data_IF_947284971522
#
_entry.id   IF_947284971522
#
_cell.length_a   1.000
_cell.length_b   1.000
_cell.length_c   1.000
_cell.angle_alpha   90.00
_cell.angle_beta   90.00
_cell.angle_gamma   90.00
#
_symmetry.space_group_name_H-M   'P 1'
#
loop_
_entity.id
_entity.type
_entity.pdbx_description
1 polymer ?
#
# COMPACT_ATOMS: atom_id res chain seq x y z
N UNK A 1 17.87 18.43 5.24
CA UNK A 1 18.14 17.10 5.79
C UNK A 1 18.58 16.96 7.69
N UNK A 2 17.37 16.81 8.51
CA UNK A 2 17.54 16.55 9.47
C UNK A 2 17.83 15.03 9.29
N UNK A 3 19.17 14.80 9.19
CA UNK A 3 19.67 12.87 9.25
C UNK A 3 18.92 12.34 10.45
N UNK A 4 17.97 11.12 10.49
CA UNK A 4 18.09 10.13 11.17
C UNK A 4 18.87 9.59 12.12
N UNK A 5 18.91 9.88 13.15
CA UNK A 5 19.52 9.77 14.55
C UNK A 5 19.56 8.05 14.80
N UNK A 6 21.23 7.72 14.50
CA UNK A 6 21.02 6.21 15.30
C UNK A 6 21.52 6.23 16.06
N UNK A 7 21.06 4.78 16.83
CA UNK A 7 21.60 4.06 18.07
C UNK A 7 21.84 2.92 18.06
N UNK A 8 22.80 2.64 18.77
CA UNK A 8 23.23 1.21 19.28
C UNK A 8 21.69 0.32 19.48
N UNK A 9 21.62 -0.75 19.08
CA UNK A 9 20.23 -1.85 19.45
C UNK A 9 20.64 -1.87 20.80
N UNK A 10 21.00 -2.21 21.53
CA UNK A 10 21.60 -2.83 23.00
C UNK A 10 20.97 -1.81 23.62
N UNK A 11 21.45 -0.48 23.06
CA UNK A 11 21.10 0.77 24.37
C UNK A 11 19.71 0.88 24.09
N UNK A 12 18.44 0.23 23.06
CA UNK A 12 17.51 0.11 23.23
C UNK A 12 16.92 -1.06 23.16
N UNK A 13 17.61 -2.19 24.47
CA UNK A 13 17.40 -3.24 24.47
C UNK A 13 16.37 -4.09 23.76
N UNK A 14 17.41 -4.25 22.32
CA UNK A 14 17.25 -5.00 21.04
C UNK A 14 18.27 -6.07 21.21
N UNK A 15 17.71 -7.47 21.50
CA UNK A 15 19.03 -8.68 21.45
C UNK A 15 19.92 -8.77 20.15
N UNK A 16 20.69 -7.87 19.59
CA UNK A 16 21.72 -7.71 18.51
C UNK A 16 21.91 -9.39 17.94
N UNK A 17 21.89 -10.24 18.47
CA UNK A 17 22.01 -11.93 18.06
C UNK A 17 20.55 -11.87 17.17
N UNK A 18 19.20 -11.81 17.84
CA UNK A 18 18.53 -12.04 17.16
C UNK A 18 17.98 -10.67 16.00
N UNK A 19 18.23 -9.83 16.12
CA UNK A 19 18.53 -8.91 14.58
C UNK A 19 19.04 -9.12 14.06
N UNK A 20 20.34 -9.68 14.15
CA UNK A 20 21.17 -10.28 12.42
C UNK A 20 20.78 -11.63 12.24
N UNK A 21 19.59 -12.66 12.85
CA UNK A 21 19.63 -13.19 12.28
C UNK A 21 17.53 -12.99 11.22
N UNK A 22 17.31 -11.93 11.94
CA UNK A 22 16.26 -11.23 11.29
C UNK A 22 16.44 -10.65 10.29
N UNK A 23 17.67 -10.55 9.83
CA UNK A 23 18.43 -9.25 8.99
C UNK A 23 18.84 -10.17 8.20
N UNK A 24 19.69 -11.46 8.39
CA UNK A 24 19.93 -12.30 7.51
C UNK A 24 18.59 -12.99 7.06
N UNK A 25 17.60 -13.59 7.52
CA UNK A 25 16.42 -14.20 7.44
C UNK A 25 15.73 -13.27 6.31
N UNK A 26 15.41 -12.24 6.38
CA UNK A 26 14.69 -11.11 5.45
C UNK A 26 15.78 -11.32 3.94
N UNK A 27 16.77 -11.19 3.78
CA UNK A 27 17.66 -11.21 2.76
C UNK A 27 17.53 -13.12 2.37
N UNK A 28 17.25 -13.78 2.55
CA UNK A 28 17.33 -15.18 2.60
C UNK A 28 15.90 -15.77 1.72
N UNK A 29 14.96 -14.89 2.08
CA UNK A 29 13.68 -15.03 1.42
C UNK A 29 13.18 -13.96 0.88
N UNK A 30 14.10 -13.33 0.53
CA UNK A 30 13.35 -12.19 -0.57
C UNK A 30 12.48 -12.49 -1.61
N UNK A 31 11.80 -11.61 -2.01
CA UNK A 31 11.40 -12.42 -3.55
C UNK A 31 12.21 -11.74 -4.73
N UNK A 32 12.72 -12.97 -5.66
CA UNK A 32 13.29 -12.66 -6.26
C UNK A 32 12.42 -12.67 -7.96
N UNK A 33 11.54 -11.91 -8.00
CA UNK A 33 10.74 -11.51 -9.26
C UNK A 33 11.54 -10.50 -9.96
N UNK A 34 12.17 -10.48 -11.16
CA UNK A 34 12.99 -9.67 -11.80
C UNK A 34 11.57 -8.71 -12.29
N UNK A 35 12.26 -7.31 -12.75
CA UNK A 35 11.29 -6.45 -13.46
C UNK A 35 10.60 -6.59 -14.55
N UNK A 36 11.46 -7.49 -15.37
CA UNK A 36 10.58 -8.09 -16.39
C UNK A 36 9.10 -8.93 -15.95
N UNK A 37 9.56 -9.67 -14.71
CA UNK A 37 8.47 -10.26 -14.52
C UNK A 37 7.32 -9.99 -13.91
N UNK A 38 7.51 -8.32 -13.36
CA UNK A 38 6.83 -7.75 -12.48
C UNK A 38 5.83 -6.83 -13.41
N UNK A 39 6.58 -6.54 -14.47
CA UNK A 39 5.76 -6.18 -15.84
C UNK A 39 4.90 -6.93 -16.60
N UNK A 40 4.99 -8.36 -16.85
CA UNK A 40 4.45 -9.11 -17.13
C UNK A 40 3.07 -9.78 -15.74
N UNK A 41 3.62 -9.36 -14.71
CA UNK A 41 2.66 -10.10 -13.64
C UNK A 41 1.35 -8.51 -13.56
N UNK A 42 1.99 -7.35 -13.62
CA UNK A 42 0.95 -6.28 -14.07
C UNK A 42 0.19 -6.63 -15.16
N UNK A 43 0.55 -6.94 -16.25
CA UNK A 43 -0.14 -7.29 -17.41
C UNK A 43 -0.72 -8.48 -17.73
N UNK A 44 -0.23 -9.77 -16.83
CA UNK A 44 -0.97 -11.03 -16.67
C UNK A 44 -1.94 -11.23 -15.66
N UNK A 45 -2.25 -10.33 -14.51
CA UNK A 45 -2.86 -10.01 -13.28
C UNK A 45 -4.50 -9.83 -13.83
N UNK A 46 -4.26 -8.79 -14.72
CA UNK A 46 -5.89 -8.65 -15.54
C UNK A 46 -5.69 -8.97 -17.22
N UNK A 47 -7.26 -9.87 -17.16
CA UNK A 47 -7.84 -10.25 -18.45
C UNK A 47 -8.40 -9.06 -19.46
N UNK A 48 -8.40 -7.58 -18.51
CA UNK A 48 -8.83 -6.65 -18.94
C UNK A 48 -7.57 -5.64 -19.07
N UNK A 49 -7.02 -4.98 -20.49
CA UNK A 49 -6.45 -3.82 -20.27
C UNK A 49 -6.86 -2.55 -19.87
N UNK A 50 -5.82 -2.51 -18.81
CA UNK A 50 -6.31 -1.11 -18.37
C UNK A 50 -5.88 -0.02 -18.66
N UNK A 51 -6.63 1.92 -18.91
CA UNK A 51 -5.41 2.42 -19.28
C UNK A 51 -4.99 2.89 -18.89
N UNK A 52 -3.56 2.91 -19.36
CA UNK A 52 -2.56 3.59 -18.68
C UNK A 52 -1.54 2.19 -18.36
N UNK A 53 -2.07 0.98 -18.92
CA UNK A 53 -1.13 0.02 -18.64
C UNK A 53 0.33 -0.02 -19.00
N UNK A 54 -0.08 0.74 -20.29
CA UNK A 54 1.99 1.08 -20.72
C UNK A 54 3.16 1.73 -19.89
N UNK A 55 3.89 1.03 -19.46
CA UNK A 55 5.07 1.68 -19.20
C UNK A 55 5.82 2.84 -19.79
N UNK A 56 5.15 3.58 -19.10
CA UNK A 56 5.66 5.47 -19.87
C UNK A 56 7.50 5.52 -19.22
N UNK A 57 8.28 5.78 -20.22
CA UNK A 57 9.65 6.43 -19.70
C UNK A 57 10.75 5.09 -19.23
N UNK A 58 12.00 5.43 -18.85
CA UNK A 58 12.74 4.46 -18.71
C UNK A 58 12.26 3.35 -17.47
N UNK A 59 12.69 2.60 -17.78
CA UNK A 59 12.45 1.32 -16.52
C UNK A 59 13.57 0.85 -15.83
N UNK A 60 13.82 1.18 -14.71
CA UNK A 60 15.09 0.50 -14.09
C UNK A 60 15.24 -0.79 -13.32
N UNK A 61 16.44 -1.50 -13.23
CA UNK A 61 16.15 -2.50 -12.82
C UNK A 61 16.05 -2.47 -11.09
N UNK A 62 15.30 -3.73 -10.97
CA UNK A 62 15.19 -3.78 -9.53
C UNK A 62 16.26 -3.62 -8.80
N UNK A 63 16.25 -2.93 -7.50
CA UNK A 63 17.43 -2.92 -6.37
C UNK A 63 17.50 -4.22 -5.39
N UNK A 64 18.69 -4.51 -5.29
CA UNK A 64 18.70 -5.21 -4.02
C UNK A 64 17.97 -5.37 -2.46
N UNK A 65 17.77 -6.44 -1.83
CA UNK A 65 16.67 -5.82 -0.88
C UNK A 65 17.57 -4.79 0.29
N UNK A 66 16.63 -3.59 0.34
CA UNK A 66 16.75 -3.13 0.90
C UNK A 66 15.72 -2.74 2.45
N UNK A 67 16.37 -2.33 3.84
CA UNK A 67 15.73 -2.51 4.92
C UNK A 67 16.32 -1.72 6.24
N UNK A 68 15.03 -0.99 6.29
CA UNK A 68 15.37 -0.37 7.70
C UNK A 68 14.56 -0.75 8.96
N UNK A 69 15.01 -0.76 10.01
CA UNK A 69 14.38 -0.83 11.50
C UNK A 69 14.15 0.23 12.05
N UNK A 70 13.24 0.75 13.40
CA UNK A 70 13.41 2.12 13.75
C UNK A 70 12.84 1.83 15.26
N UNK A 71 13.20 1.97 16.17
CA UNK A 71 12.56 2.12 17.55
C UNK A 71 13.12 3.18 18.45
N UNK A 72 11.53 3.58 18.76
CA UNK A 72 11.77 5.08 19.62
C UNK A 72 12.31 6.12 18.80
N UNK A 73 12.28 6.42 17.16
CA UNK A 73 12.61 7.55 16.59
C UNK A 73 14.04 6.83 16.42
N UNK A 74 14.72 6.01 16.56
CA UNK A 74 16.08 5.85 16.27
C UNK A 74 16.31 4.72 15.09
N UNK A 75 17.06 4.98 14.11
CA UNK A 75 17.88 3.53 13.55
C UNK A 75 18.23 2.35 13.87
N UNK A 76 17.97 1.79 14.48
CA UNK A 76 18.92 0.45 14.72
C UNK A 76 19.12 -0.77 13.84
N UNK A 77 18.75 -0.45 13.14
CA UNK A 77 19.85 -1.33 11.77
C UNK A 77 19.17 -0.54 10.23
N UNK A 78 19.88 -0.97 9.46
CA UNK A 78 19.95 -0.51 8.41
C UNK A 78 20.50 -1.24 7.12
N UNK A 79 20.10 -1.97 5.76
CA UNK A 79 20.90 -2.57 4.89
C UNK A 79 20.03 -2.53 3.58
N UNK A 80 21.22 -2.90 2.25
CA UNK A 80 21.17 -2.08 0.97
C UNK A 80 21.38 -0.92 0.95
N UNK A 81 20.65 0.23 0.36
CA UNK A 81 20.63 1.32 -0.44
C UNK A 81 19.10 1.98 0.06
N UNK A 82 18.88 2.28 1.22
CA UNK A 82 17.74 2.87 1.97
C UNK A 82 17.44 4.70 1.30
N UNK A 83 18.47 4.80 0.58
CA UNK A 83 18.16 6.03 -0.16
C UNK A 83 17.43 6.11 -1.68
N UNK A 84 17.58 4.76 -2.45
CA UNK A 84 17.55 4.40 -3.55
C UNK A 84 15.90 4.30 -3.95
N UNK A 85 15.47 5.35 -4.92
CA UNK A 85 14.08 5.39 -5.65
C UNK A 85 13.79 4.23 -5.93
N UNK A 86 12.35 3.82 -5.66
CA UNK A 86 11.66 2.88 -5.75
C UNK A 86 10.42 2.56 -5.96
N UNK A 87 9.64 2.06 -7.10
CA UNK A 87 8.32 1.86 -6.92
C UNK A 87 7.82 1.91 -5.21
N UNK A 88 7.01 2.40 -4.88
CA UNK A 88 6.10 1.96 -3.85
C UNK A 88 4.57 0.71 -3.99
N UNK A 89 4.22 0.90 -4.44
CA UNK A 89 3.43 -0.30 -5.03
C UNK A 89 2.12 0.11 -3.82
N UNK A 90 1.27 -0.65 -3.12
CA UNK A 90 0.63 -0.21 -2.01
C UNK A 90 0.91 0.77 -0.54
N UNK A 91 1.95 0.89 -0.64
CA UNK A 91 2.95 1.57 0.33
C UNK A 91 2.24 3.21 -0.16
N UNK A 92 2.06 3.34 -0.74
CA UNK A 92 1.30 5.04 -1.67
C UNK A 92 0.17 5.25 -0.67
N UNK A 93 -0.43 3.84 -0.32
CA UNK A 93 -1.65 4.38 0.76
C UNK A 93 -1.24 4.85 1.89
N UNK A 94 -0.22 4.26 2.30
CA UNK A 94 0.12 5.03 3.89
C UNK A 94 0.48 6.85 3.41
N UNK A 95 0.89 6.76 2.45
CA UNK A 95 1.48 8.34 1.90
C UNK A 95 -0.04 9.07 1.55
N UNK A 96 -1.02 8.36 1.04
CA UNK A 96 -2.31 8.93 0.93
C UNK A 96 -3.06 8.91 1.93
N UNK A 97 -2.75 7.94 3.18
CA UNK A 97 -3.58 8.30 4.34
C UNK A 97 -3.42 9.03 5.16
N UNK A 98 -2.35 9.54 5.59
CA UNK A 98 -1.04 10.50 5.89
C UNK A 98 -1.76 12.32 5.28
N UNK A 99 -2.04 11.99 3.72
CA UNK A 99 -2.52 13.58 3.53
C UNK A 99 -3.85 13.47 4.04
N UNK A 100 -4.77 12.56 4.01
CA UNK A 100 -5.95 12.66 4.57
C UNK A 100 -5.94 13.24 6.53
N UNK A 101 -5.10 12.75 6.95
CA UNK A 101 -4.72 13.23 8.40
C UNK A 101 -4.46 14.68 8.52
N UNK A 102 -3.69 14.79 7.60
CA UNK A 102 -3.31 16.23 7.29
C UNK A 102 -4.82 17.33 7.02
N UNK A 103 -5.35 16.66 6.24
CA UNK A 103 -6.80 17.48 5.75
C UNK A 103 -8.10 17.43 6.83
N UNK A 104 -7.86 16.19 7.72
CA UNK A 104 -8.12 16.53 9.22
C UNK A 104 -7.70 17.47 10.23
N UNK A 105 -6.80 17.29 10.49
CA UNK A 105 -5.75 18.17 10.93
C UNK A 105 -5.91 19.75 10.48
N UNK A 106 -6.38 19.97 9.23
CA UNK A 106 -6.65 21.38 8.86
C UNK A 106 -8.28 21.54 8.60
N UNK A 107 -9.15 21.10 9.18
CA UNK A 107 -10.28 21.04 9.49
C UNK A 107 -11.32 20.79 7.78
N UNK A 108 -10.74 20.53 6.96
CA UNK A 108 -11.22 20.04 5.94
C UNK A 108 -11.71 18.80 5.59
N UNK A 109 -11.61 18.01 6.96
CA UNK A 109 -12.54 17.22 6.98
C UNK A 109 -12.97 16.63 8.49
N UNK A 110 -14.33 16.88 8.77
CA UNK A 110 -14.83 17.32 10.42
C UNK A 110 -14.87 16.86 11.11
N UNK A 111 -15.25 15.23 10.29
CA UNK A 111 -15.37 13.90 11.35
C UNK A 111 -15.04 13.12 10.03
N UNK A 112 -14.41 11.98 10.70
CA UNK A 112 -14.38 10.85 9.54
C UNK A 112 -15.17 9.75 9.38
N UNK A 113 -16.41 10.14 10.15
CA UNK A 113 -17.93 9.69 10.03
C UNK A 113 -18.94 10.38 9.42
N UNK A 114 -17.88 11.48 8.38
CA UNK A 114 -19.32 12.26 8.02
C UNK A 114 -19.20 11.60 6.43
N UNK A 115 -20.08 11.31 5.39
CA UNK A 115 -20.45 10.93 4.12
C UNK A 115 -19.40 11.36 3.20
N UNK A 116 -18.81 10.73 2.27
CA UNK A 116 -18.24 11.32 1.43
C UNK A 116 -18.64 11.99 0.01
N UNK A 117 -20.24 11.90 0.02
CA UNK A 117 -20.21 12.50 -1.32
C UNK A 117 -21.08 13.96 -0.75
N UNK A 118 -20.96 14.23 0.33
CA UNK A 118 -21.31 15.62 0.51
C UNK A 118 -20.13 16.54 0.15
N UNK A 119 -18.62 15.90 -0.08
CA UNK A 119 -17.15 16.77 -0.13
C UNK A 119 -16.98 16.09 -1.24
N UNK A 120 -17.77 15.64 -2.24
CA UNK A 120 -17.31 15.04 -3.09
C UNK A 120 -18.31 15.35 -4.85
N UNK A 121 -18.00 16.06 -5.17
CA UNK A 121 -18.68 16.44 -6.38
C UNK A 121 -18.90 15.19 -7.79
N UNK A 122 -19.89 14.94 -8.20
CA UNK A 122 -19.34 13.84 -9.62
C UNK A 122 -19.83 12.54 -9.19
N UNK A 123 -20.39 11.58 -10.46
CA UNK A 123 -21.18 10.22 -10.46
C UNK A 123 -20.95 9.48 -9.01
N UNK A 124 -19.24 9.41 -8.49
CA UNK A 124 -19.23 8.68 -8.21
C UNK A 124 -19.75 8.02 -6.96
N UNK A 125 -20.32 8.69 -6.27
CA UNK A 125 -21.13 8.18 -4.97
C UNK A 125 -22.64 9.13 -5.19
N UNK A 126 -23.38 8.78 -6.37
CA UNK A 126 -24.67 9.08 -6.14
C UNK A 126 -25.76 7.88 -6.16
N UNK A 127 -24.58 6.64 -6.39
CA UNK A 127 -25.84 5.47 -6.08
C UNK A 127 -26.28 5.43 -4.42
N UNK A 128 -27.09 5.05 -4.33
CA UNK A 128 -28.03 5.02 -2.76
C UNK A 128 -26.85 4.07 -1.59
N UNK A 129 -26.39 3.54 -1.95
CA UNK A 129 -25.44 2.38 -1.62
C UNK A 129 -23.72 3.23 -1.17
N UNK A 130 -23.36 4.10 -2.69
CA UNK A 130 -21.95 4.75 -2.10
C UNK A 130 -22.38 5.84 -1.56
N UNK A 131 -23.20 6.22 -1.00
CA UNK A 131 -23.82 7.54 -0.28
C UNK A 131 -23.74 7.35 1.20
N UNK A 132 -23.40 5.94 1.53
CA UNK A 132 -23.63 5.54 3.05
C UNK A 132 -22.51 5.34 3.61
N UNK A 133 -21.37 5.57 2.07
CA UNK A 133 -19.55 5.90 2.43
C UNK A 133 -19.38 6.52 3.24
N UNK A 134 -18.03 6.15 4.29
CA UNK A 134 -17.40 7.52 4.74
C UNK A 134 -15.97 7.51 4.80
N UNK A 135 -15.55 8.29 5.22
CA UNK A 135 -13.86 8.94 5.11
C UNK A 135 -13.33 7.86 5.55
N UNK A 136 -14.28 7.29 6.84
CA UNK A 136 -13.37 6.37 7.91
C UNK A 136 -13.46 4.95 6.94
N UNK A 137 -14.34 4.46 6.16
CA UNK A 137 -14.73 3.30 5.75
C UNK A 137 -13.79 3.34 4.53
N UNK A 138 -13.13 4.45 3.61
CA UNK A 138 -12.57 4.82 2.86
C UNK A 138 -10.83 4.39 3.33
N UNK A 139 -10.50 4.65 4.48
CA UNK A 139 -9.30 4.68 5.07
C UNK A 139 -9.09 3.38 5.42
N UNK A 140 -9.95 2.75 5.83
CA UNK A 140 -10.04 1.12 6.17
C UNK A 140 -10.14 0.26 4.87
N UNK A 141 -10.43 0.34 3.79
CA UNK A 141 -10.64 -0.13 3.08
C UNK A 141 -12.13 -1.34 3.21
N UNK A 142 -12.87 -0.47 3.53
CA UNK A 142 -14.18 -1.28 3.86
C UNK A 142 -15.24 -0.76 3.37
N UNK A 143 -15.09 -0.02 2.47
CA UNK A 143 -16.42 1.13 1.66
C UNK A 143 -17.43 0.01 0.88
N UNK A 144 -17.27 -0.66 0.50
CA UNK A 144 -17.89 -1.97 -0.81
C UNK A 144 -18.49 -0.52 -1.84
N UNK A 145 -17.43 0.41 -2.43
CA UNK A 145 -17.71 0.84 -3.31
C UNK A 145 -18.54 0.53 -4.67
N UNK A 146 -19.06 0.97 -5.00
CA UNK A 146 -19.50 0.33 -6.04
C UNK A 146 -19.70 1.44 -7.65
N UNK A 147 -18.89 0.59 -8.70
CA UNK A 147 -18.71 1.36 -9.79
C UNK A 147 -17.91 1.00 -10.59
N UNK A 148 -17.99 1.49 -11.37
CA UNK A 148 -16.98 1.16 -12.50
C UNK A 148 -15.34 2.06 -12.75
N UNK A 149 -14.12 1.49 -12.42
CA UNK A 149 -12.82 2.59 -12.22
C UNK A 149 -11.81 1.94 -13.10
N UNK A 150 -11.91 2.74 -14.60
CA UNK A 150 -10.96 2.38 -16.33
C UNK A 150 -11.99 1.08 -16.96
N UNK A 151 -13.10 1.21 -16.71
CA UNK A 151 -14.05 0.14 -17.55
C UNK A 151 -14.10 -1.16 -17.14
N UNK A 152 -13.02 -1.32 -15.35
CA UNK A 152 -13.04 -2.33 -14.76
C UNK A 152 -14.34 -2.24 -13.59
N UNK A 153 -15.22 -3.02 -13.62
CA UNK A 153 -16.75 -3.23 -12.59
C UNK A 153 -15.61 -3.57 -11.07
N UNK A 154 -16.09 -3.43 -10.01
CA UNK A 154 -15.84 -3.41 -8.49
C UNK A 154 -15.97 -5.00 -8.30
N UNK A 155 -16.67 -5.49 -9.13
CA UNK A 155 -16.63 -7.16 -8.99
C UNK A 155 -15.29 -7.52 -9.83
N UNK A 156 -14.56 -6.77 -10.08
CA UNK A 156 -13.46 -7.46 -11.36
C UNK A 156 -12.18 -7.95 -10.53
N UNK A 157 -11.79 -7.81 -9.08
CA UNK A 157 -11.20 -8.20 -8.48
C UNK A 157 -11.55 -9.16 -7.12
N UNK A 158 -12.55 -9.62 -7.06
CA UNK A 158 -13.35 -10.79 -6.32
C UNK A 158 -13.28 -11.68 -6.95
N UNK A 159 -13.01 -12.68 -6.32
CA UNK A 159 -12.83 -14.48 -6.42
C UNK A 159 -14.01 -14.45 -7.32
N UNK A 160 -13.49 -15.69 -8.06
CA UNK A 160 -14.53 -16.32 -9.30
C UNK A 160 -15.24 -16.92 -8.32
N UNK A 161 -17.01 -16.58 -9.31
CA UNK A 161 -17.94 -16.90 -8.58
C UNK A 161 -18.36 -18.27 -8.34
N UNK A 162 -17.54 -18.89 -8.87
CA UNK A 162 -17.74 -20.80 -8.49
C UNK A 162 -17.14 -21.26 -7.20
N UNK A 163 -16.58 -19.96 -6.30
CA UNK A 163 -15.93 -20.60 -5.28
C UNK A 163 -16.83 -19.91 -3.74
N UNK A 164 -17.50 -20.47 -3.66
CA UNK A 164 -18.40 -20.22 -2.48
C UNK A 164 -17.77 -19.55 -1.28
N UNK A 165 -18.35 -18.38 -0.68
CA UNK A 165 -17.84 -17.33 0.02
C UNK A 165 -17.97 -18.18 1.18
N UNK A 166 -18.22 -19.21 1.94
CA UNK A 166 -18.26 -19.86 2.67
C UNK A 166 -16.15 -20.74 2.54
N UNK A 167 -16.10 -20.91 1.43
CA UNK A 167 -15.06 -21.49 1.95
C UNK A 167 -13.47 -20.83 1.53
N UNK A 168 -13.87 -19.32 1.42
CA UNK A 168 -12.82 -18.25 1.60
C UNK A 168 -12.10 -17.90 3.37
N UNK A 169 -13.06 -18.38 4.15
CA UNK A 169 -12.65 -17.80 5.65
C UNK A 169 -11.79 -19.55 6.36
N UNK A 170 -11.49 -20.64 5.11
CA UNK A 170 -10.82 -21.72 5.53
C UNK A 170 -9.16 -21.95 5.17
N UNK A 171 -8.55 -20.73 4.70
CA UNK A 171 -7.46 -21.01 3.98
C UNK A 171 -6.36 -19.69 5.18
#
# INVERSE_FOLDING_TARGET
RENWVRKDPQSLQINNNLLLKAIEYSKENENKLSIENMQMFTRTASDTKEPHDEVLGPVKERGDLTGLIIKNGYIVAEWGDPERVDMTFSVTKTFLSTTVGLAYDDGLIPDLNDKVYKFMDGEHFEDPHNQLITWDHLLRQTSEWKGNLWSKPDWADRPPSNIPFDKLDSQ
#
